data_IF_681494649285
#
_entry.id   IF_681494649285
#
_cell.length_a   1.000
_cell.length_b   1.000
_cell.length_c   1.000
_cell.angle_alpha   90.00
_cell.angle_beta   90.00
_cell.angle_gamma   90.00
#
_symmetry.space_group_name_H-M   'P 1'
#
loop_
_entity.id
_entity.type
_entity.pdbx_description
1 polymer ?
#
# COMPACT_ATOMS: atom_id res chain seq x y z
N UNK A 1 -14.73 -6.90 -16.49
CA UNK A 1 -14.81 -5.21 -16.30
C UNK A 1 -13.53 -4.72 -17.18
N UNK A 2 -14.03 -3.84 -17.81
CA UNK A 2 -12.98 -3.27 -18.89
C UNK A 2 -12.13 -1.94 -18.09
N UNK A 3 -10.86 -1.83 -18.83
CA UNK A 3 -9.80 -0.78 -18.13
C UNK A 3 -10.53 0.35 -18.04
N UNK A 4 -11.95 1.13 -18.81
CA UNK A 4 -12.39 2.03 -18.76
C UNK A 4 -13.77 1.72 -17.75
N UNK A 5 -14.17 0.66 -17.12
CA UNK A 5 -14.65 0.40 -15.86
C UNK A 5 -13.95 0.79 -14.55
N UNK A 6 -12.64 0.69 -14.91
CA UNK A 6 -12.05 0.83 -13.57
C UNK A 6 -11.29 2.43 -13.30
N UNK A 7 -11.87 2.98 -13.89
CA UNK A 7 -11.28 4.61 -13.55
C UNK A 7 -12.84 5.53 -12.92
N UNK A 8 -13.59 3.90 -13.02
CA UNK A 8 -15.00 4.30 -11.96
C UNK A 8 -15.66 4.16 -10.45
N UNK A 9 -13.98 3.44 -9.88
CA UNK A 9 -14.13 3.04 -8.89
C UNK A 9 -13.69 4.48 -7.83
N UNK A 10 -14.67 4.78 -6.99
CA UNK A 10 -14.18 5.71 -5.97
C UNK A 10 -13.13 5.62 -5.65
N UNK A 11 -12.38 6.78 -5.16
CA UNK A 11 -11.34 6.58 -4.86
C UNK A 11 -9.61 6.16 -5.57
N UNK A 12 -9.98 5.00 -6.42
CA UNK A 12 -8.42 4.50 -6.82
C UNK A 12 -7.50 6.07 -7.45
N UNK A 13 -7.93 7.22 -8.46
CA UNK A 13 -7.41 7.69 -9.23
C UNK A 13 -6.64 8.61 -7.96
N UNK A 14 -7.63 8.94 -6.93
CA UNK A 14 -6.81 9.64 -5.75
C UNK A 14 -6.15 9.63 -4.81
N UNK A 15 -6.35 7.61 -4.54
CA UNK A 15 -5.43 7.13 -4.33
C UNK A 15 -3.76 7.05 -4.68
N UNK A 16 -4.29 7.17 -5.84
CA UNK A 16 -2.79 6.91 -6.66
C UNK A 16 -2.39 8.74 -6.79
N UNK A 17 -3.00 9.72 -6.56
CA UNK A 17 -2.66 11.13 -6.72
C UNK A 17 -1.62 11.38 -5.42
N UNK A 18 -2.65 10.42 -4.53
CA UNK A 18 -1.92 10.54 -3.44
C UNK A 18 -0.64 10.15 -3.19
N UNK A 19 -0.41 8.75 -2.95
CA UNK A 19 0.70 8.52 -3.08
C UNK A 19 1.94 8.79 -3.74
N UNK A 20 1.60 9.63 -5.33
CA UNK A 20 2.87 10.35 -6.25
C UNK A 20 3.34 11.69 -5.10
N UNK A 21 1.88 12.23 -4.54
CA UNK A 21 2.23 13.19 -3.57
C UNK A 21 3.19 13.31 -2.47
N UNK A 22 3.45 12.41 -2.04
CA UNK A 22 3.93 11.72 -0.81
C UNK A 22 5.17 11.48 -1.64
N UNK A 23 5.39 11.22 -2.58
CA UNK A 23 6.84 10.45 -3.26
C UNK A 23 7.62 11.98 -3.60
N UNK A 24 7.32 12.98 -3.87
CA UNK A 24 7.74 14.20 -4.51
C UNK A 24 8.94 14.61 -3.60
N UNK A 25 8.70 15.06 -2.59
CA UNK A 25 9.18 15.40 -1.24
C UNK A 25 10.79 14.31 -1.20
N UNK A 26 10.54 13.17 -1.65
CA UNK A 26 11.66 11.63 -1.30
C UNK A 26 12.29 11.78 -2.50
N UNK A 27 12.00 12.36 -3.38
CA UNK A 27 12.86 12.00 -4.99
C UNK A 27 14.57 12.35 -4.76
N UNK A 28 14.55 13.60 -4.02
CA UNK A 28 16.39 13.74 -3.73
C UNK A 28 17.04 13.24 -2.63
N UNK A 29 15.83 12.77 -1.78
CA UNK A 29 16.60 11.81 -0.91
C UNK A 29 17.26 10.55 -0.79
N UNK A 30 17.24 9.58 -1.74
CA UNK A 30 17.32 8.64 -2.45
C UNK A 30 18.93 7.74 -2.21
N UNK A 31 19.74 8.58 -1.05
CA UNK A 31 20.80 7.56 -0.88
C UNK A 31 20.91 7.76 0.25
N UNK A 32 20.66 8.53 1.29
CA UNK A 32 20.86 8.75 2.45
C UNK A 32 19.89 7.74 3.38
N UNK A 33 18.91 7.26 3.05
CA UNK A 33 18.39 5.97 3.98
C UNK A 33 18.95 4.69 4.06
N UNK A 34 19.05 3.94 5.25
CA UNK A 34 19.61 2.68 5.17
C UNK A 34 18.75 1.95 4.64
N UNK A 35 18.72 0.76 4.10
CA UNK A 35 18.21 -0.29 3.65
C UNK A 35 17.15 -1.03 4.20
N UNK A 36 15.85 -0.76 3.48
CA UNK A 36 14.62 -1.14 3.84
C UNK A 36 14.33 -2.17 3.65
N UNK A 37 13.77 -3.26 4.72
CA UNK A 37 12.95 -4.51 4.29
C UNK A 37 12.09 -4.34 2.98
N UNK A 38 11.44 -3.37 2.53
CA UNK A 38 10.81 -3.33 1.87
C UNK A 38 11.27 -2.48 0.35
N UNK A 39 12.49 -2.21 0.37
CA UNK A 39 13.47 -1.99 -1.39
C UNK A 39 13.17 -3.14 -2.10
N UNK A 40 13.01 -2.65 -3.49
CA UNK A 40 13.10 -3.68 -4.71
C UNK A 40 13.34 -2.30 -5.59
N UNK A 41 12.43 -3.27 -6.51
CA UNK A 41 12.75 -2.48 -7.80
C UNK A 41 12.31 -0.67 -8.32
N UNK A 42 13.67 -0.26 -8.05
CA UNK A 42 13.22 1.43 -8.91
C UNK A 42 12.40 1.57 -10.08
N UNK A 43 11.45 2.41 -10.07
CA UNK A 43 11.05 3.04 -11.14
C UNK A 43 9.91 2.46 -11.42
N UNK A 44 8.92 1.68 -10.67
CA UNK A 44 7.63 1.18 -10.43
C UNK A 44 6.86 2.31 -10.92
N UNK A 45 5.65 2.00 -12.44
CA UNK A 45 4.77 2.52 -12.01
C UNK A 45 3.55 2.66 -11.36
N UNK A 46 3.52 3.70 -10.42
CA UNK A 46 2.97 3.37 -9.14
C UNK A 46 1.32 3.22 -9.31
N UNK A 47 0.71 4.24 -10.70
CA UNK A 47 -0.66 4.42 -11.34
C UNK A 47 -0.74 3.12 -11.56
N UNK A 48 -0.15 2.33 -12.46
CA UNK A 48 -0.50 0.93 -13.08
C UNK A 48 -0.56 -0.23 -12.06
N UNK A 49 0.32 0.29 -11.34
CA UNK A 49 0.74 -0.92 -9.84
C UNK A 49 -0.55 -1.14 -8.90
N UNK A 50 -1.45 0.32 -8.93
CA UNK A 50 -2.30 0.35 -7.90
C UNK A 50 -3.46 0.05 -8.27
N UNK A 51 -4.02 0.24 -9.79
CA UNK A 51 -5.16 0.01 -10.92
C UNK A 51 -5.30 -1.10 -10.64
N UNK A 52 -3.87 -2.21 -11.04
CA UNK A 52 -3.77 -3.32 -10.79
C UNK A 52 -4.23 -4.64 -9.55
N UNK A 53 -4.40 -3.86 -8.48
CA UNK A 53 -4.73 -4.36 -7.22
C UNK A 53 -6.49 -4.39 -7.62
N UNK A 54 -7.01 -3.21 -7.93
CA UNK A 54 -8.22 -2.78 -8.16
C UNK A 54 -9.09 -3.68 -9.16
N UNK A 55 -8.34 -4.22 -9.88
CA UNK A 55 -8.76 -5.18 -11.47
C UNK A 55 -8.42 -6.45 -10.92
N UNK A 56 -7.99 -6.70 -9.94
CA UNK A 56 -8.12 -7.91 -9.72
C UNK A 56 -9.51 -8.65 -8.50
N UNK A 57 -10.16 -9.57 -9.35
CA UNK A 57 -11.35 -9.97 -8.67
C UNK A 57 -11.14 -10.31 -7.29
N UNK A 58 -10.34 -10.37 -6.81
CA UNK A 58 -9.95 -10.98 -5.10
C UNK A 58 -10.78 -9.32 -4.25
N UNK A 59 -10.14 -8.61 -5.08
CA UNK A 59 -10.15 -7.18 -4.11
C UNK A 59 -11.86 -6.66 -4.51
N UNK A 60 -12.73 -6.00 -3.32
CA UNK A 60 -13.68 -5.78 -3.68
C UNK A 60 -13.51 -4.39 -3.17
N UNK A 61 -14.78 -3.34 -3.86
CA UNK A 61 -14.32 -1.61 -4.05
C UNK A 61 -14.38 -1.24 -2.46
N UNK A 62 -14.29 -1.69 -1.56
CA UNK A 62 -14.27 -0.92 0.04
C UNK A 62 -12.84 -1.50 -0.18
N UNK A 63 -11.97 -2.46 -0.30
CA UNK A 63 -10.56 -2.17 -0.64
C UNK A 63 -9.32 -1.13 -0.20
N UNK A 64 -10.00 0.06 -1.10
CA UNK A 64 -9.20 0.73 -1.47
C UNK A 64 -9.36 1.93 -0.16
N UNK A 65 -10.49 2.43 0.29
CA UNK A 65 -10.58 3.05 1.58
C UNK A 65 -9.84 2.51 2.80
N UNK A 66 -9.69 1.27 2.98
CA UNK A 66 -8.97 0.20 3.67
C UNK A 66 -7.43 0.31 3.88
N UNK A 67 -7.03 0.15 2.13
CA UNK A 67 -5.60 0.17 1.58
C UNK A 67 -5.10 1.36 2.12
N UNK A 68 -5.56 1.98 1.49
CA UNK A 68 -5.29 3.97 1.59
C UNK A 68 -4.55 4.35 3.44
N UNK A 69 -5.92 3.46 4.38
CA UNK A 69 -5.43 3.82 5.99
C UNK A 69 -4.54 3.28 6.00
N UNK A 70 -4.43 1.71 5.71
CA UNK A 70 -3.29 0.99 5.92
C UNK A 70 -1.73 1.78 5.39
N UNK A 71 -1.66 2.21 4.30
CA UNK A 71 -0.73 2.65 3.25
C UNK A 71 -0.30 4.30 4.25
N UNK A 72 -1.23 4.80 4.81
CA UNK A 72 -0.64 6.45 5.94
C UNK A 72 -0.27 5.55 7.66
N UNK A 73 -0.30 4.13 7.40
CA UNK A 73 0.28 4.09 8.95
C UNK A 73 1.71 3.33 8.34
N UNK A 74 1.40 2.53 7.44
CA UNK A 74 2.95 2.00 7.31
C UNK A 74 4.14 2.97 6.54
N UNK A 75 3.86 4.15 5.78
CA UNK A 75 4.26 5.07 5.61
C UNK A 75 4.96 5.97 7.30
N UNK A 76 5.89 6.41 6.67
CA UNK A 76 6.90 7.59 7.91
C UNK A 76 7.09 8.71 7.17
N UNK A 77 6.47 10.04 7.63
CA UNK A 77 6.85 11.25 7.23
C UNK A 77 7.91 11.67 7.82
N UNK A 78 9.01 12.36 6.76
CA UNK A 78 9.84 12.96 7.43
C UNK A 78 9.29 14.26 8.56
N UNK A 79 10.17 14.65 9.10
CA UNK A 79 11.18 14.11 9.92
C UNK A 79 11.79 12.62 11.06
N UNK A 80 11.97 12.04 10.43
CA UNK A 80 12.41 10.90 11.06
C UNK A 80 13.84 11.44 11.82
N UNK A 81 13.63 10.95 13.39
CA UNK A 81 15.24 11.55 13.74
C UNK A 81 15.84 10.39 13.00
N UNK A 82 17.51 11.17 12.85
CA UNK A 82 18.68 10.21 12.48
C UNK A 82 18.58 8.85 13.52
N UNK A 83 18.66 7.75 12.73
CA UNK A 83 19.17 6.56 13.70
C UNK A 83 17.68 6.03 14.23
N UNK A 84 16.95 6.32 14.28
CA UNK A 84 15.15 5.24 14.56
C UNK A 84 15.14 4.31 13.66
N UNK A 85 15.24 3.33 14.34
CA UNK A 85 14.91 1.85 13.17
C UNK A 85 13.87 2.28 12.33
N UNK A 86 12.42 2.59 12.74
CA UNK A 86 11.68 3.55 11.94
C UNK A 86 11.80 4.14 10.83
N UNK A 87 13.40 4.43 10.25
CA UNK A 87 13.73 4.97 8.80
C UNK A 87 12.94 3.85 7.99
N UNK A 88 13.12 2.73 8.20
CA UNK A 88 12.90 2.01 7.33
C UNK A 88 11.47 1.63 6.74
N UNK A 89 10.62 2.23 7.18
CA UNK A 89 9.34 2.90 6.68
C UNK A 89 9.04 3.98 5.71
N UNK A 90 10.38 4.93 5.40
CA UNK A 90 10.38 6.10 5.10
C UNK A 90 10.14 5.73 3.70
N UNK A 91 9.11 6.90 2.80
CA UNK A 91 8.47 6.42 1.56
C UNK A 91 9.61 6.69 0.80
N UNK A 92 10.33 5.83 -0.38
CA UNK A 92 11.05 5.80 -1.46
C UNK A 92 10.54 5.79 -2.67
N UNK A 93 11.62 6.00 -3.20
CA UNK A 93 11.46 5.20 -4.87
C UNK A 93 11.38 3.91 -5.34
N UNK A 94 12.63 3.25 -3.86
CA UNK A 94 12.50 1.92 -3.83
C UNK A 94 11.15 0.61 -3.30
N UNK A 95 10.76 1.57 -2.10
CA UNK A 95 10.36 0.85 -1.30
C UNK A 95 8.59 0.98 -1.42
N UNK A 96 8.42 1.83 -2.18
CA UNK A 96 6.66 2.63 -2.50
C UNK A 96 5.69 1.31 -2.56
N UNK A 97 6.06 0.43 -4.16
CA UNK A 97 4.98 -0.64 -4.56
C UNK A 97 5.06 -1.64 -3.50
N UNK A 98 5.86 -1.62 -2.57
CA UNK A 98 6.15 -2.91 -2.25
C UNK A 98 5.10 -2.33 -0.43
N UNK A 99 5.21 -1.33 -0.01
CA UNK A 99 4.36 -0.80 0.59
C UNK A 99 3.02 -0.31 0.60
N UNK A 100 2.43 -0.08 -0.61
CA UNK A 100 1.51 -0.27 -1.33
C UNK A 100 0.93 -1.34 -1.18
N UNK A 101 1.69 -2.44 -1.59
CA UNK A 101 1.38 -4.03 -2.03
C UNK A 101 0.61 -4.66 -0.27
N UNK A 102 1.52 -4.16 0.35
CA UNK A 102 1.21 -4.66 2.29
C UNK A 102 0.05 -3.87 2.38
N UNK A 103 -0.37 -2.53 2.42
CA UNK A 103 -1.35 -1.84 2.23
C UNK A 103 -2.76 -2.64 1.58
N UNK A 104 -2.84 -3.14 0.30
CA UNK A 104 -3.40 -4.10 0.23
C UNK A 104 -4.09 -5.05 0.55
N UNK A 105 -2.69 -6.26 0.82
CA UNK A 105 -2.85 -7.82 1.10
C UNK A 105 -3.51 -7.47 2.82
N UNK A 106 -2.95 -6.32 3.91
CA UNK A 106 -3.53 -6.17 4.80
C UNK A 106 -5.11 -5.65 4.88
N UNK A 107 -4.95 -5.07 3.92
CA UNK A 107 -6.68 -4.20 3.83
C UNK A 107 -7.94 -5.72 3.16
N UNK A 108 -7.32 -6.80 2.62
CA UNK A 108 -7.87 -8.14 2.30
C UNK A 108 -7.82 -8.59 3.24
N UNK A 109 -7.04 -8.73 4.22
CA UNK A 109 -6.83 -9.57 5.53
C UNK A 109 -8.15 -9.01 6.06
N UNK A 110 -8.10 -8.05 6.03
CA UNK A 110 -9.19 -7.11 7.48
C UNK A 110 -10.33 -7.33 6.77
N UNK A 111 -10.70 -7.55 5.54
CA UNK A 111 -12.24 -7.69 4.99
C UNK A 111 -12.47 -9.28 4.70
N UNK A 112 -11.84 -9.76 4.32
CA UNK A 112 -12.17 -11.42 3.91
C UNK A 112 -11.42 -12.19 5.17
N UNK A 113 -11.06 -11.81 5.91
CA UNK A 113 -10.32 -12.66 7.17
C UNK A 113 -8.70 -13.32 6.71
N UNK A 114 -9.01 -14.54 7.42
CA UNK A 114 -7.23 -15.40 7.02
C UNK A 114 -7.52 -15.73 5.51
N UNK A 115 -6.89 -15.66 4.93
CA UNK A 115 -6.50 -16.41 3.34
C UNK A 115 -5.96 -17.62 3.56
N UNK A 116 -6.68 -18.60 2.48
CA UNK A 116 -6.40 -19.64 2.19
C UNK A 116 -4.71 -19.67 1.55
N UNK A 117 -3.84 -20.74 0.61
CA UNK A 117 -3.10 -20.93 0.51
C UNK A 117 -3.12 -20.53 -0.86
N UNK A 118 -4.59 -20.58 -1.86
CA UNK A 118 -4.43 -20.47 -3.01
C UNK A 118 -4.85 -18.84 -3.20
N UNK A 119 -5.28 -18.06 -2.65
CA UNK A 119 -5.21 -16.46 -1.96
C UNK A 119 -4.38 -16.10 -1.70
N UNK A 120 -3.63 -17.05 -1.41
CA UNK A 120 -2.12 -16.42 -0.93
C UNK A 120 -1.21 -16.22 -1.86
N UNK A 121 -1.12 -17.75 -3.07
CA UNK A 121 -0.53 -17.69 -4.63
C UNK A 121 -0.72 -16.78 -5.39
N UNK A 122 -1.95 -16.11 -5.46
CA UNK A 122 -2.73 -14.95 -5.83
C UNK A 122 -2.27 -13.83 -5.96
N UNK A 123 -2.06 -13.60 -4.42
CA UNK A 123 -1.46 -12.32 -3.61
C UNK A 123 -0.38 -12.38 -4.25
N UNK A 124 0.42 -13.22 -4.09
CA UNK A 124 2.01 -12.55 -4.59
C UNK A 124 2.41 -12.88 -5.40
N UNK A 125 1.56 -12.82 -6.76
CA UNK A 125 1.17 -12.91 -8.32
C UNK A 125 0.99 -11.50 -8.20
N UNK A 126 -0.27 -10.92 -8.16
CA UNK A 126 -0.67 -9.65 -7.79
C UNK A 126 0.66 -8.70 -7.72
N UNK A 127 1.01 -8.57 -6.17
CA UNK A 127 1.98 -8.08 -5.66
C UNK A 127 2.91 -7.97 -6.65
N UNK A 128 3.74 -9.06 -7.30
CA UNK A 128 4.88 -8.80 -8.27
C UNK A 128 6.01 -9.09 -7.31
N UNK A 129 5.96 -9.30 -6.18
CA UNK A 129 6.97 -9.85 -5.33
C UNK A 129 7.43 -10.94 -5.43
N UNK A 130 8.72 -11.37 -5.28
CA UNK A 130 9.44 -12.46 -6.38
C UNK A 130 9.29 -13.76 -5.71
N UNK A 131 9.48 -13.50 -4.28
CA UNK A 131 9.29 -14.83 -3.78
C UNK A 131 8.63 -14.86 -2.91
N UNK A 132 8.08 -16.64 -2.43
CA UNK A 132 6.99 -16.51 -1.22
C UNK A 132 7.40 -16.41 -0.10
N UNK A 133 9.14 -16.40 0.23
CA UNK A 133 9.71 -16.32 1.55
C UNK A 133 9.60 -14.68 1.36
N UNK A 134 9.90 -14.07 0.62
CA UNK A 134 9.70 -12.34 0.65
C UNK A 134 8.52 -12.05 0.83
N UNK A 135 7.65 -12.46 0.47
CA UNK A 135 6.21 -12.03 0.86
C UNK A 135 5.85 -12.19 2.32
N UNK A 136 5.97 -13.79 2.72
CA UNK A 136 6.00 -13.97 3.98
C UNK A 136 6.83 -12.89 5.07
N UNK A 137 7.73 -12.42 4.86
CA UNK A 137 8.62 -11.62 5.40
C UNK A 137 8.03 -10.02 6.14
N UNK A 138 7.57 -9.77 4.61
CA UNK A 138 7.07 -8.47 4.44
C UNK A 138 5.40 -8.51 5.40
N UNK A 139 4.46 -9.32 4.96
CA UNK A 139 3.28 -9.65 5.53
C UNK A 139 3.48 -10.27 7.18
N UNK A 140 4.71 -10.68 7.87
CA UNK A 140 4.92 -10.84 9.31
C UNK A 140 5.00 -9.33 9.81
N UNK A 141 6.18 -8.97 8.80
CA UNK A 141 6.40 -7.10 9.68
C UNK A 141 5.83 -6.31 9.82
N UNK A 142 4.74 -6.10 8.99
CA UNK A 142 3.66 -5.33 8.76
C UNK A 142 2.63 -5.94 9.76
N UNK A 143 2.63 -7.19 9.86
CA UNK A 143 1.72 -7.68 10.99
C UNK A 143 2.12 -7.54 12.43
N UNK A 144 3.62 -7.24 12.76
CA UNK A 144 4.34 -6.97 14.35
C UNK A 144 3.74 -5.24 14.01
N UNK A 145 4.22 -4.77 13.16
CA UNK A 145 3.71 -3.14 12.88
C UNK A 145 2.75 -2.48 13.13
N UNK A 146 1.64 -3.17 12.60
CA UNK A 146 0.11 -2.63 12.77
C UNK A 146 -0.66 -4.01 13.41
N UNK A 147 -0.43 -5.07 14.85
CA UNK A 147 -1.05 -5.95 15.59
C UNK A 147 -1.91 -4.97 15.92
N UNK A 148 -2.00 -3.97 16.48
CA UNK A 148 -3.20 -2.87 17.20
C UNK A 148 -3.85 -2.10 16.65
N UNK A 149 -3.93 -1.86 14.84
CA UNK A 149 -4.44 -1.42 13.71
C UNK A 149 -6.15 -2.09 14.05
N UNK A 150 -6.78 -1.88 14.58
CA UNK A 150 -7.95 -2.10 13.68
C UNK A 150 -8.54 -0.77 13.13
N UNK A 151 -9.17 -1.10 11.95
CA UNK A 151 -9.86 -0.09 10.74
C UNK A 151 -11.24 0.25 11.49
N UNK A 152 -11.09 1.53 12.26
CA UNK A 152 -12.67 1.82 13.05
C UNK A 152 -13.88 2.26 12.04
N UNK A 153 -14.73 2.44 12.75
CA UNK A 153 -15.99 2.57 11.20
C UNK A 153 -15.54 4.23 10.96
N UNK A 154 -15.01 4.96 11.89
CA UNK A 154 -15.02 6.28 11.45
C UNK A 154 -13.68 6.50 10.87
N UNK A 155 -12.32 6.03 11.09
CA UNK A 155 -11.33 6.04 10.10
C UNK A 155 -11.59 4.90 8.70
N UNK A 156 -12.66 4.64 8.92
CA UNK A 156 -13.02 4.45 7.26
C UNK A 156 -13.88 4.89 7.03
N UNK A 157 -14.95 6.01 7.39
CA UNK A 157 -15.49 6.90 6.75
C UNK A 157 -14.64 8.13 6.01
N UNK A 158 -13.31 8.43 7.39
CA UNK A 158 -12.91 9.50 6.93
C UNK A 158 -12.00 9.31 5.47
N UNK A 159 -11.62 7.72 6.15
CA UNK A 159 -10.64 7.42 4.46
C UNK A 159 -11.25 7.51 3.37
N UNK A 160 -12.48 7.60 3.25
CA UNK A 160 -13.85 7.58 1.96
C UNK A 160 -13.78 9.03 1.77
N UNK A 161 -14.20 9.88 2.52
CA UNK A 161 -13.72 11.68 2.38
C UNK A 161 -13.04 12.21 1.99
N UNK A 162 -11.94 11.71 2.36
CA UNK A 162 -10.31 11.92 2.12
C UNK A 162 -10.11 11.35 0.02
N UNK A 163 -10.68 10.37 0.28
CA UNK A 163 -9.79 9.97 -1.33
C UNK A 163 -11.73 10.53 -2.31
N UNK A 164 -12.61 10.89 -1.58
CA UNK A 164 -14.01 11.77 -2.53
C UNK A 164 -13.38 13.55 -2.42
N UNK A 165 -12.63 13.94 -1.92
CA UNK A 165 -12.08 15.04 -1.92
C UNK A 165 -11.67 15.50 -2.77
N UNK A 166 -10.83 14.42 -3.56
CA UNK A 166 -9.91 14.89 -4.77
C UNK A 166 -10.34 14.75 -6.13
N UNK A 167 -12.21 14.59 -6.08
CA UNK A 167 -12.63 14.31 -6.73
C UNK A 167 -13.33 15.51 -7.52
N UNK A 168 -13.29 16.85 -6.98
CA UNK A 168 -14.01 18.05 -7.03
C UNK A 168 -12.98 18.60 -7.65
#
# INVERSE_FOLDING_TARGET
>A
MSILDMARIPGVETFVRHVEACLEPSRDLERSCPPSVFDGQRNVDIGGYIRRFVHHSLFEPAVVPIAYRYFECLRIDPPCDEGAPRCSRRLTLYNVHRLVAMAFVHAFHFLAGPIDTSAKVQMIQITGIDTPGEFNRLDQFVMEELSDMCVTVDQFREAIACLDAYTQ
#
